data_IF_219028796218
#
_entry.id   IF_219028796218
#
_cell.length_a   1.000
_cell.length_b   1.000
_cell.length_c   1.000
_cell.angle_alpha   90.00
_cell.angle_beta   90.00
_cell.angle_gamma   90.00
#
_symmetry.space_group_name_H-M   'P 1'
#
loop_
_entity.id
_entity.type
_entity.pdbx_description
1 polymer ?
#
# COMPACT_ATOMS: atom_id res chain seq x y z
N UNK A 1 -25.45 30.52 -83.05
CA UNK A 1 -24.05 29.39 -82.89
C UNK A 1 -23.84 29.82 -81.69
N UNK A 2 -24.66 28.40 -80.62
CA UNK A 2 -24.47 28.30 -79.38
C UNK A 2 -23.80 26.91 -78.82
N UNK A 3 -22.21 27.16 -78.13
CA UNK A 3 -21.88 25.68 -78.00
C UNK A 3 -22.75 24.87 -76.93
N UNK A 4 -22.38 23.75 -77.40
CA UNK A 4 -22.88 22.68 -76.24
C UNK A 4 -21.36 22.43 -74.60
N UNK A 5 -22.21 22.14 -73.82
CA UNK A 5 -20.97 21.82 -72.52
C UNK A 5 -20.97 20.66 -72.47
N UNK A 6 -19.36 20.34 -72.46
CA UNK A 6 -18.88 18.98 -72.32
C UNK A 6 -19.56 18.28 -70.59
N UNK A 7 -19.80 17.45 -70.56
CA UNK A 7 -20.16 16.66 -69.19
C UNK A 7 -18.67 15.86 -69.15
N UNK A 8 -17.91 16.41 -67.78
CA UNK A 8 -16.89 15.53 -67.09
C UNK A 8 -17.30 14.58 -66.32
N UNK A 9 -17.04 13.14 -66.74
CA UNK A 9 -17.14 12.07 -65.97
C UNK A 9 -16.20 12.54 -64.66
N UNK A 10 -16.67 12.50 -63.22
CA UNK A 10 -15.89 12.35 -62.34
C UNK A 10 -15.78 10.87 -62.04
N UNK A 11 -14.26 10.18 -61.93
CA UNK A 11 -14.12 8.57 -61.37
C UNK A 11 -13.61 9.11 -59.84
N UNK A 12 -14.59 8.74 -59.26
CA UNK A 12 -14.15 8.45 -57.45
C UNK A 12 -13.28 7.17 -57.41
N UNK A 13 -12.10 7.22 -56.69
CA UNK A 13 -11.68 6.52 -56.82
C UNK A 13 -11.67 6.11 -55.02
N UNK A 14 -12.44 5.39 -54.67
CA UNK A 14 -12.51 4.30 -53.13
C UNK A 14 -11.04 3.79 -52.57
N UNK A 15 -10.63 4.93 -51.96
CA UNK A 15 -9.11 3.86 -51.45
C UNK A 15 -9.81 2.92 -49.98
N UNK A 16 -9.46 1.75 -50.15
CA UNK A 16 -9.67 0.76 -49.39
C UNK A 16 -8.60 0.97 -48.22
N UNK A 17 -8.35 1.71 -46.99
CA UNK A 17 -7.63 1.72 -46.36
C UNK A 17 -7.56 0.39 -45.22
N UNK A 18 -6.80 -0.33 -45.39
CA UNK A 18 -6.84 -1.88 -44.49
C UNK A 18 -5.62 -1.08 -43.21
N UNK A 19 -6.21 -1.52 -42.16
CA UNK A 19 -5.98 -1.06 -40.92
C UNK A 19 -5.06 -2.62 -40.44
N UNK A 20 -3.77 -2.07 -40.66
CA UNK A 20 -2.60 -3.64 -39.76
C UNK A 20 -3.05 -3.57 -38.20
N UNK A 21 -3.67 -4.04 -37.84
CA UNK A 21 -3.56 -4.66 -36.28
C UNK A 21 -2.14 -5.06 -35.87
N UNK A 22 -1.30 -4.46 -35.50
CA UNK A 22 0.08 -4.89 -34.69
C UNK A 22 -0.65 -5.82 -33.52
N UNK A 23 0.48 -6.91 -33.66
CA UNK A 23 0.08 -8.05 -32.61
C UNK A 23 0.80 -7.26 -31.26
N UNK A 24 0.20 -6.81 -30.29
CA UNK A 24 0.44 -6.42 -28.89
C UNK A 24 1.90 -7.37 -28.46
N UNK A 25 2.62 -6.80 -28.41
CA UNK A 25 3.76 -6.98 -27.50
C UNK A 25 3.57 -7.82 -26.33
N UNK A 26 4.15 -9.15 -25.85
CA UNK A 26 4.16 -9.95 -24.81
C UNK A 26 4.26 -8.97 -23.35
N UNK A 27 3.41 -9.03 -22.82
CA UNK A 27 3.98 -7.91 -21.40
C UNK A 27 4.97 -9.24 -20.45
N UNK A 28 5.83 -7.91 -20.39
CA UNK A 28 7.33 -8.88 -19.22
C UNK A 28 6.30 -9.27 -18.63
N UNK A 29 6.36 -10.48 -17.80
CA UNK A 29 6.21 -10.66 -16.52
C UNK A 29 7.07 -10.06 -15.63
N UNK A 30 6.47 -9.38 -14.86
CA UNK A 30 7.52 -8.57 -13.83
C UNK A 30 8.12 -9.83 -12.98
N UNK A 31 9.51 -9.65 -13.07
CA UNK A 31 10.02 -10.48 -12.35
C UNK A 31 9.82 -10.55 -11.19
N UNK A 32 9.91 -11.81 -9.83
CA UNK A 32 9.00 -11.75 -8.60
C UNK A 32 10.32 -11.14 -8.07
N UNK A 33 10.05 -9.72 -7.10
CA UNK A 33 11.44 -9.15 -6.87
C UNK A 33 12.36 -9.52 -5.44
N UNK A 34 13.47 -9.92 -5.87
CA UNK A 34 13.92 -10.43 -4.82
C UNK A 34 13.59 -10.85 -3.12
N UNK A 35 13.91 -11.67 -2.76
CA UNK A 35 13.38 -11.90 -1.12
C UNK A 35 14.92 -11.10 -0.94
N UNK A 36 14.41 -10.30 0.14
CA UNK A 36 15.66 -9.61 0.91
C UNK A 36 15.89 -10.92 2.04
N UNK A 37 17.78 -10.39 2.34
CA UNK A 37 17.79 -11.46 2.71
C UNK A 37 17.52 -11.21 4.13
N UNK A 38 17.88 -12.76 4.62
CA UNK A 38 16.95 -12.86 6.45
C UNK A 38 15.09 -12.88 6.68
N UNK A 39 14.86 -13.12 5.48
CA UNK A 39 13.13 -12.60 5.11
C UNK A 39 12.20 -13.49 4.67
N UNK A 40 11.13 -13.04 4.15
CA UNK A 40 10.05 -13.58 3.44
C UNK A 40 10.04 -12.62 2.17
N UNK A 41 9.07 -13.22 0.82
CA UNK A 41 8.27 -12.68 -0.34
C UNK A 41 7.34 -13.56 -0.24
N UNK A 42 6.02 -12.82 -0.54
CA UNK A 42 4.96 -13.41 -1.26
C UNK A 42 4.60 -12.55 -2.18
N UNK A 43 4.08 -13.66 -3.19
CA UNK A 43 2.86 -12.85 -4.28
C UNK A 43 2.00 -13.66 -4.98
N UNK A 44 1.36 -13.96 -3.19
CA UNK A 44 -0.27 -14.86 -3.60
C UNK A 44 0.00 -15.70 -4.97
N UNK A 45 0.89 -16.61 -5.70
CA UNK A 45 0.33 -17.08 -6.33
C UNK A 45 0.46 -18.77 -5.85
N UNK A 46 0.93 -19.40 -5.12
CA UNK A 46 0.75 -20.21 -4.69
C UNK A 46 -0.39 -20.48 -3.64
N UNK A 47 -1.44 -19.76 -3.46
CA UNK A 47 -2.97 -19.72 -3.04
C UNK A 47 -3.50 -20.43 -3.56
N UNK A 48 -4.67 -21.23 -2.99
CA UNK A 48 -5.50 -22.38 -3.92
C UNK A 48 -6.46 -22.11 -3.69
N UNK A 49 -6.83 -21.09 -2.29
CA UNK A 49 -8.15 -21.44 -1.86
C UNK A 49 -8.68 -19.56 -2.41
N UNK A 50 -10.11 -19.30 -1.74
CA UNK A 50 -10.50 -17.57 -1.36
C UNK A 50 -10.14 -17.10 -0.68
N UNK A 51 -9.53 -17.96 0.73
CA UNK A 51 -9.08 -17.50 1.92
C UNK A 51 -7.67 -17.61 2.40
N UNK A 52 -7.27 -16.31 2.66
CA UNK A 52 -5.47 -16.38 2.73
C UNK A 52 -5.14 -17.53 3.49
N UNK A 53 -4.25 -18.08 3.26
CA UNK A 53 -3.36 -19.33 3.89
C UNK A 53 -1.72 -19.44 4.01
N UNK A 54 -1.28 -20.54 4.70
CA UNK A 54 -0.11 -20.86 4.25
C UNK A 54 0.56 -19.91 5.41
N UNK A 55 1.41 -19.31 5.24
CA UNK A 55 1.72 -18.15 6.36
C UNK A 55 0.66 -16.74 7.09
N UNK A 56 -0.46 -16.48 5.76
CA UNK A 56 -1.28 -15.56 6.01
C UNK A 56 -2.77 -16.09 6.28
N UNK A 57 -3.36 -15.16 7.55
CA UNK A 57 -4.25 -15.92 8.20
C UNK A 57 -5.26 -14.30 7.90
N UNK A 58 -6.42 -14.57 8.15
CA UNK A 58 -7.71 -13.45 8.06
C UNK A 58 -7.63 -13.74 9.60
N UNK A 59 -7.55 -11.97 9.73
CA UNK A 59 -6.70 -11.54 10.70
C UNK A 59 -8.03 -10.40 10.94
N UNK A 60 -8.98 -9.92 12.46
CA UNK A 60 -9.47 -9.05 12.92
C UNK A 60 -9.07 -8.45 14.10
N UNK A 61 -8.35 -7.51 14.33
CA UNK A 61 -8.22 -6.93 15.08
C UNK A 61 -8.82 -5.98 16.03
N UNK A 62 -9.49 -6.71 17.44
CA UNK A 62 -10.67 -5.74 18.12
C UNK A 62 -11.68 -6.54 17.77
N UNK A 63 -12.55 -5.55 16.67
CA UNK A 63 -13.77 -5.98 16.22
C UNK A 63 -14.02 -5.92 15.23
N UNK A 64 -14.28 -7.21 14.49
CA UNK A 64 -15.23 -7.69 13.18
C UNK A 64 -16.52 -7.26 12.66
N UNK A 65 -16.77 -7.08 11.72
CA UNK A 65 -18.25 -6.03 11.11
C UNK A 65 -17.96 -7.67 9.57
N UNK A 66 -18.66 -6.62 8.85
CA UNK A 66 -18.94 -6.98 7.06
C UNK A 66 -17.42 -6.49 6.16
N UNK A 67 -16.55 -6.16 6.89
CA UNK A 67 -14.85 -6.62 6.09
C UNK A 67 -14.72 -7.49 5.59
N UNK A 68 -13.96 -8.00 4.70
CA UNK A 68 -13.38 -9.42 4.49
C UNK A 68 -12.20 -8.94 3.53
N UNK A 69 -10.99 -10.28 3.49
CA UNK A 69 -10.29 -9.90 3.59
C UNK A 69 -10.08 -11.65 2.47
N UNK A 70 -10.14 -11.85 0.96
CA UNK A 70 -9.90 -12.64 -0.04
C UNK A 70 -8.96 -12.91 -0.57
N UNK A 71 -8.42 -14.34 -1.57
CA UNK A 71 -7.44 -14.43 -2.63
C UNK A 71 -8.22 -13.76 -3.37
N UNK A 72 -7.93 -12.64 -4.45
CA UNK A 72 -8.36 -12.50 -5.34
C UNK A 72 -7.42 -12.66 -7.12
N UNK A 73 -8.13 -13.32 -7.62
CA UNK A 73 -7.83 -13.56 -9.16
C UNK A 73 -8.18 -12.57 -10.46
N UNK A 74 -8.78 -11.99 -9.80
CA UNK A 74 -9.18 -10.52 -11.14
C UNK A 74 -8.53 -9.48 -11.44
N UNK A 75 -7.54 -8.63 -10.17
CA UNK A 75 -6.75 -7.85 -9.97
C UNK A 75 -5.55 -8.65 -9.27
N UNK A 76 -4.08 -8.30 -9.94
CA UNK A 76 -2.95 -8.58 -9.50
C UNK A 76 -1.73 -7.23 -10.26
N UNK A 77 -1.04 -7.23 -9.22
CA UNK A 77 0.17 -6.48 -9.53
C UNK A 77 1.39 -6.84 -10.34
N UNK A 78 1.81 -8.21 -9.82
CA UNK A 78 2.36 -9.39 -10.33
C UNK A 78 1.30 -10.77 -11.00
N UNK A 79 1.85 -11.63 -11.78
CA UNK A 79 1.14 -12.87 -12.06
C UNK A 79 0.07 -12.78 -12.00
N UNK A 80 -1.40 -13.49 -11.40
CA UNK A 80 -2.43 -13.65 -11.49
C UNK A 80 -3.09 -13.28 -10.26
N UNK A 81 -2.57 -13.61 -9.10
CA UNK A 81 -3.51 -13.55 -7.77
C UNK A 81 -3.07 -12.24 -6.69
N UNK A 82 -3.53 -11.77 -6.27
CA UNK A 82 -3.42 -11.14 -5.12
C UNK A 82 -4.23 -10.99 -3.65
N UNK A 83 -3.91 -10.25 -2.58
CA UNK A 83 -5.14 -10.69 -1.16
C UNK A 83 -6.10 -8.84 -1.65
N UNK A 84 -7.25 -8.98 -1.98
CA UNK A 84 -8.11 -8.36 -2.18
C UNK A 84 -8.65 -7.98 -0.65
N UNK A 85 -9.03 -6.76 -0.18
CA UNK A 85 -9.87 -6.59 1.27
C UNK A 85 -10.98 -5.99 0.64
N UNK A 86 -11.95 -6.24 1.21
CA UNK A 86 -13.34 -5.06 1.22
C UNK A 86 -13.95 -4.24 2.41
N UNK A 87 -13.21 -3.53 2.25
CA UNK A 87 -12.56 -2.47 3.36
C UNK A 87 -14.00 -1.60 3.71
N UNK A 88 -15.00 -1.66 5.17
CA UNK A 88 -15.76 -0.74 5.49
C UNK A 88 -16.05 0.07 6.23
N UNK A 89 -16.35 0.89 6.38
CA UNK A 89 -16.98 2.14 7.11
C UNK A 89 -17.55 1.75 8.70
N UNK A 90 -16.95 2.46 9.62
CA UNK A 90 -17.61 2.18 10.81
C UNK A 90 -16.55 1.56 11.74
N UNK A 91 -16.32 1.52 12.82
CA UNK A 91 -15.35 1.32 14.04
C UNK A 91 -15.03 -0.40 14.23
N UNK A 92 -15.98 -0.88 13.97
CA UNK A 92 -16.39 -2.83 14.19
C UNK A 92 -16.39 -3.21 12.48
N UNK A 93 -15.83 -2.49 11.63
CA UNK A 93 -15.73 -3.52 10.00
C UNK A 93 -13.83 -3.37 9.84
N UNK A 94 -13.04 -3.99 10.85
CA UNK A 94 -11.86 -4.14 10.66
C UNK A 94 -11.31 -5.65 9.80
N UNK A 95 -10.80 -5.79 8.88
CA UNK A 95 -10.38 -6.86 7.69
C UNK A 95 -9.26 -6.81 7.56
N UNK A 96 -7.99 -8.07 7.95
CA UNK A 96 -6.86 -7.83 7.63
C UNK A 96 -6.44 -8.97 7.07
N UNK A 97 -5.32 -9.23 6.24
CA UNK A 97 -4.49 -10.60 5.99
C UNK A 97 -3.46 -10.09 7.05
N UNK A 98 -3.13 -10.88 7.72
CA UNK A 98 -2.01 -10.92 8.87
C UNK A 98 -1.34 -11.87 8.91
N UNK A 99 0.45 -12.10 9.20
CA UNK A 99 1.65 -12.29 9.12
C UNK A 99 2.19 -12.85 9.88
N UNK A 100 2.48 -13.82 10.24
CA UNK A 100 4.23 -13.55 11.81
C UNK A 100 4.87 -12.69 11.41
N UNK A 101 5.78 -12.22 12.05
CA UNK A 101 7.06 -11.88 11.82
C UNK A 101 7.57 -12.55 12.94
N UNK A 102 7.60 -13.75 13.83
CA UNK A 102 8.64 -15.07 14.39
C UNK A 102 9.57 -14.72 13.59
N UNK A 103 10.70 -15.21 14.00
CA UNK A 103 11.71 -16.26 13.14
C UNK A 103 13.16 -15.12 12.19
N UNK A 104 12.33 -13.80 12.35
CA UNK A 104 12.96 -12.82 11.81
C UNK A 104 14.18 -12.12 12.64
N UNK A 105 14.87 -11.69 12.31
CA UNK A 105 15.97 -11.05 13.92
C UNK A 105 15.23 -10.24 14.41
N UNK A 106 15.47 -10.24 15.80
CA UNK A 106 15.08 -9.18 16.72
C UNK A 106 15.14 -7.93 16.77
N UNK A 107 16.46 -7.51 16.45
CA UNK A 107 17.30 -6.06 15.99
C UNK A 107 17.33 -5.46 14.62
N UNK A 108 18.09 -4.59 14.97
CA UNK A 108 18.69 -3.60 13.87
C UNK A 108 17.24 -3.55 12.73
N UNK A 109 17.62 -3.21 11.74
CA UNK A 109 16.54 -2.59 10.68
C UNK A 109 15.68 -3.86 10.24
N UNK A 110 14.18 -3.43 9.85
CA UNK A 110 13.47 -4.03 9.96
C UNK A 110 12.97 -3.41 8.08
N UNK A 111 12.71 -4.28 6.57
CA UNK A 111 12.30 -3.59 5.81
C UNK A 111 11.14 -4.11 5.56
N UNK A 112 10.26 -3.43 5.17
CA UNK A 112 8.73 -4.23 4.58
C UNK A 112 8.31 -3.14 3.56
N UNK A 113 7.87 -3.97 2.41
CA UNK A 113 7.58 -3.06 0.98
C UNK A 113 5.82 -4.21 0.88
N UNK A 114 5.21 -3.42 0.13
CA UNK A 114 4.12 -4.43 -0.58
C UNK A 114 4.05 -3.34 -1.53
N UNK A 115 3.04 -4.23 -2.61
CA UNK A 115 2.29 -3.29 -3.33
C UNK A 115 1.06 -2.88 -2.85
N UNK A 116 0.55 -1.82 -3.29
CA UNK A 116 -1.06 -1.61 -3.01
C UNK A 116 -2.08 -0.94 -4.06
N UNK A 117 -3.70 -1.25 -4.30
CA UNK A 117 -4.14 -0.43 -5.03
C UNK A 117 -5.17 -0.37 -4.17
N UNK A 118 -5.69 0.58 -4.56
CA UNK A 118 -7.17 0.76 -3.66
C UNK A 118 -8.11 1.73 -4.94
N UNK A 119 -9.67 1.57 -4.27
CA UNK A 119 -10.51 2.09 -5.48
C UNK A 119 -11.10 3.60 -4.92
N UNK A 120 -10.92 4.07 -3.67
CA UNK A 120 -11.43 5.14 -2.76
C UNK A 120 -10.32 5.95 -2.39
N UNK A 121 -10.36 7.24 -2.76
CA UNK A 121 -9.26 8.16 -2.29
C UNK A 121 -9.51 8.15 -0.38
N UNK A 122 -8.06 8.15 0.06
CA UNK A 122 -7.96 8.19 1.53
C UNK A 122 -8.60 9.10 2.17
N UNK A 123 -9.77 9.26 3.32
CA UNK A 123 -10.81 10.43 3.84
C UNK A 123 -9.64 11.33 4.66
N UNK A 124 -10.92 12.32 4.98
CA UNK A 124 -10.64 13.17 5.95
C UNK A 124 -10.37 12.61 7.44
N UNK A 125 -11.01 11.45 7.67
CA UNK A 125 -10.76 10.78 9.22
C UNK A 125 -9.63 9.75 8.87
N UNK A 126 -8.92 9.17 10.41
CA UNK A 126 -8.22 8.33 10.11
C UNK A 126 -8.58 6.99 9.45
N UNK A 127 -8.05 6.46 8.70
CA UNK A 127 -7.84 5.20 8.41
C UNK A 127 -6.59 4.34 8.55
N UNK A 128 -6.73 3.12 8.58
CA UNK A 128 -5.55 1.86 8.72
C UNK A 128 -5.39 1.17 7.96
N UNK A 129 -4.30 1.12 6.94
CA UNK A 129 -4.32 -0.02 6.00
C UNK A 129 -3.37 -1.32 5.92
N UNK A 130 -2.11 -1.12 6.75
CA UNK A 130 -1.02 -1.65 7.16
C UNK A 130 -1.13 -1.26 8.45
N UNK A 131 -1.03 -2.18 9.53
CA UNK A 131 -0.35 -2.26 10.86
C UNK A 131 0.50 -3.43 11.79
N UNK A 132 0.92 -3.04 12.65
CA UNK A 132 1.68 -4.11 13.22
C UNK A 132 1.68 -4.25 14.69
N UNK A 133 2.02 -4.93 15.18
CA UNK A 133 1.26 -5.24 16.97
C UNK A 133 3.38 -5.27 17.45
N UNK A 134 2.93 -3.75 18.05
CA UNK A 134 4.92 -3.36 18.62
C UNK A 134 4.46 -4.06 20.15
N UNK A 135 5.46 -5.11 20.44
CA UNK A 135 5.07 -5.56 22.20
C UNK A 135 5.86 -5.02 22.69
N UNK A 136 6.93 -3.67 22.03
CA UNK A 136 7.40 -2.92 22.97
C UNK A 136 6.86 -2.11 23.81
N UNK A 137 5.13 -2.06 22.92
CA UNK A 137 4.21 -0.62 22.98
C UNK A 137 2.97 -1.72 23.57
N UNK A 138 3.09 -2.46 24.58
CA UNK A 138 1.99 -3.22 25.42
C UNK A 138 1.59 -3.95 24.35
N UNK A 139 1.69 -4.28 23.17
CA UNK A 139 1.03 -4.94 22.24
C UNK A 139 -0.21 -4.31 21.39
N UNK A 140 -0.07 -2.57 21.65
CA UNK A 140 -0.45 -1.53 20.72
C UNK A 140 -0.06 -1.31 19.19
N UNK A 141 -0.73 -1.15 18.63
CA UNK A 141 -0.32 -1.25 16.69
C UNK A 141 0.48 0.09 16.69
N UNK A 142 1.23 -0.08 15.48
CA UNK A 142 1.93 0.77 14.91
C UNK A 142 0.96 0.39 13.39
N UNK A 143 0.34 1.98 13.50
CA UNK A 143 -0.60 1.78 12.22
C UNK A 143 0.25 2.77 10.85
N UNK A 144 0.38 2.07 9.73
CA UNK A 144 0.09 2.86 8.76
C UNK A 144 -1.06 3.36 7.56
N UNK A 145 -1.70 4.38 7.48
CA UNK A 145 -3.05 4.93 6.69
C UNK A 145 -2.75 6.20 6.23
N UNK A 146 -3.86 6.75 6.53
CA UNK A 146 -4.21 7.87 6.12
C UNK A 146 -5.28 8.59 6.88
N UNK A 147 -5.13 10.08 7.21
CA UNK A 147 -5.65 11.19 7.63
C UNK A 147 -5.81 12.44 6.65
N UNK A 148 -6.58 13.66 6.82
CA UNK A 148 -6.45 14.78 6.28
C UNK A 148 -6.16 14.53 4.46
N UNK A 149 -6.75 13.19 4.18
CA UNK A 149 -6.35 12.91 2.59
C UNK A 149 -5.41 12.13 2.38
N UNK A 150 -3.95 12.38 3.16
CA UNK A 150 -2.76 11.80 2.38
C UNK A 150 -2.35 10.83 3.90
N UNK A 151 -0.85 10.26 3.40
CA UNK A 151 -0.71 9.22 4.35
C UNK A 151 0.00 9.46 5.57
N UNK A 152 -0.05 8.56 6.27
CA UNK A 152 0.24 8.99 7.99
C UNK A 152 0.70 8.04 9.11
N UNK A 153 1.41 7.96 9.53
CA UNK A 153 1.24 6.51 10.85
C UNK A 153 0.67 7.45 11.98
N UNK A 154 0.57 6.16 12.58
CA UNK A 154 0.07 6.75 13.92
C UNK A 154 0.51 5.23 14.63
N UNK A 155 0.74 5.79 16.37
CA UNK A 155 1.20 5.29 17.15
C UNK A 155 -0.36 4.93 18.06
N UNK A 156 -0.60 3.60 18.10
CA UNK A 156 -1.63 3.87 19.01
C UNK A 156 -2.05 3.85 20.51
N UNK A 157 -0.81 3.82 20.93
CA UNK A 157 -1.16 4.17 22.04
C UNK A 157 -0.91 5.38 22.92
N UNK A 158 -0.48 6.19 22.28
CA UNK A 158 -0.58 8.06 22.17
C UNK A 158 -0.89 8.81 21.15
N UNK A 159 -1.58 8.09 20.20
CA UNK A 159 -2.39 8.92 19.25
C UNK A 159 -1.55 9.88 18.26
N UNK A 160 0.25 9.49 18.53
CA UNK A 160 1.26 10.40 18.10
C UNK A 160 1.04 9.79 16.58
N UNK A 161 1.29 11.07 15.68
CA UNK A 161 0.89 11.24 14.20
C UNK A 161 2.31 11.68 13.49
N UNK A 162 2.33 10.92 12.62
CA UNK A 162 3.82 11.38 11.64
C UNK A 162 3.52 11.12 10.27
N UNK A 163 3.15 12.46 9.74
CA UNK A 163 3.59 13.78 10.15
C UNK A 163 2.85 14.28 11.27
N UNK A 164 2.84 15.45 12.00
CA UNK A 164 1.86 15.82 12.60
C UNK A 164 0.71 16.48 11.86
N UNK A 165 -0.59 16.60 12.69
CA UNK A 165 -1.60 16.88 11.87
C UNK A 165 -1.85 18.27 11.14
N UNK A 166 -1.05 19.56 11.63
CA UNK A 166 -0.86 20.60 11.06
C UNK A 166 -1.14 20.45 9.73
N UNK A 167 -1.78 21.35 9.07
CA UNK A 167 -1.65 21.76 7.61
C UNK A 167 -0.24 21.89 7.06
N UNK A 168 0.89 22.66 7.55
CA UNK A 168 2.44 22.01 7.29
C UNK A 168 2.75 20.73 7.17
N UNK A 169 2.40 19.65 8.29
CA UNK A 169 2.80 18.73 8.52
C UNK A 169 1.99 17.66 6.95
N UNK A 170 0.96 18.20 6.74
CA UNK A 170 0.17 17.11 6.25
C UNK A 170 1.10 17.53 4.64
N UNK A 171 0.98 19.06 4.47
CA UNK A 171 1.85 19.14 3.51
C UNK A 171 3.26 18.37 2.78
N UNK A 172 3.58 18.16 3.79
CA UNK A 172 4.90 17.29 3.65
C UNK A 172 4.45 15.61 3.39
N UNK A 173 3.51 14.85 3.43
CA UNK A 173 3.32 13.98 2.92
C UNK A 173 2.99 13.34 1.42
N UNK A 174 1.82 12.71 0.98
CA UNK A 174 1.20 12.22 0.38
C UNK A 174 -0.26 11.54 0.54
N UNK A 175 -0.48 11.92 -0.83
CA UNK A 175 -1.96 10.57 -1.08
C UNK A 175 -1.43 9.44 -1.37
N UNK A 176 -2.44 8.37 -1.37
CA UNK A 176 -2.48 7.98 -2.15
C UNK A 176 -2.89 7.42 -3.47
N UNK A 177 -2.28 7.17 -4.47
CA UNK A 177 -3.18 7.32 -5.48
C UNK A 177 -4.42 6.74 -5.99
N UNK A 178 -5.36 6.59 -5.81
CA UNK A 178 -6.80 5.77 -6.51
C UNK A 178 -6.34 5.06 -8.06
N UNK A 179 -6.94 3.70 -7.68
CA UNK A 179 -6.58 2.77 -9.09
C UNK A 179 -5.32 2.64 -9.78
N UNK A 180 -4.25 2.67 -8.99
CA UNK A 180 -3.07 2.82 -9.35
C UNK A 180 -2.22 1.79 -8.43
N UNK A 181 -1.89 0.70 -9.00
CA UNK A 181 -0.49 0.17 -8.11
C UNK A 181 0.54 0.72 -7.76
N UNK A 182 0.73 1.29 -6.52
CA UNK A 182 1.77 1.83 -5.60
C UNK A 182 2.67 1.24 -4.74
N UNK A 183 3.76 1.39 -4.87
CA UNK A 183 5.12 0.71 -3.99
C UNK A 183 5.12 1.41 -2.76
N UNK A 184 4.69 0.57 -1.81
CA UNK A 184 4.91 1.86 -0.69
C UNK A 184 5.99 0.48 0.11
N UNK A 185 7.25 0.83 0.47
CA UNK A 185 7.96 0.29 1.52
C UNK A 185 8.36 1.51 2.70
N UNK A 186 8.64 0.43 3.81
CA UNK A 186 9.11 1.42 5.16
C UNK A 186 10.25 0.43 5.69
N UNK A 187 10.84 1.28 6.79
CA UNK A 187 11.89 0.73 7.53
C UNK A 187 11.83 1.17 8.47
N UNK A 188 11.86 0.32 9.86
CA UNK A 188 11.93 0.45 10.99
C UNK A 188 13.24 0.33 11.48
N UNK A 189 13.91 0.54 12.06
CA UNK A 189 15.39 0.34 13.11
C UNK A 189 14.74 0.45 14.41
N UNK A 190 15.16 -0.73 14.63
CA UNK A 190 14.34 -0.97 15.99
C UNK A 190 15.35 -0.92 17.20
N UNK A 191 16.39 -0.78 16.79
CA UNK A 191 17.80 -0.28 17.85
C UNK A 191 17.66 0.97 18.01
N UNK A 192 17.69 1.98 17.29
CA UNK A 192 17.10 3.76 17.50
C UNK A 192 16.12 4.18 17.91
N UNK A 193 14.91 4.01 17.05
CA UNK A 193 13.82 3.98 17.20
C UNK A 193 13.18 4.59 16.01
N UNK A 194 13.79 4.53 14.98
CA UNK A 194 13.94 5.39 13.68
C UNK A 194 13.12 4.77 12.44
N UNK A 195 12.18 5.12 11.93
CA UNK A 195 11.19 5.02 10.78
C UNK A 195 11.55 5.83 9.18
N UNK A 196 11.64 5.48 8.63
CA UNK A 196 11.81 5.75 7.03
C UNK A 196 10.40 5.38 5.96
N UNK A 197 9.50 5.98 5.38
CA UNK A 197 8.56 5.74 3.80
C UNK A 197 9.07 6.26 3.58
N UNK A 198 9.11 4.89 1.73
CA UNK A 198 9.54 5.24 0.49
C UNK A 198 7.90 4.95 0.25
N UNK A 199 7.41 5.90 -1.25
CA UNK A 199 6.46 5.78 -1.80
C UNK A 199 7.08 5.77 -3.27
N UNK A 200 6.83 4.53 -4.16
CA UNK A 200 7.26 4.65 -5.38
C UNK A 200 8.58 4.67 -5.60
N UNK A 201 9.53 4.44 -4.54
CA UNK A 201 11.02 4.56 -4.38
C UNK A 201 11.42 5.68 -3.45
N UNK A 202 10.35 6.80 -3.72
CA UNK A 202 11.13 8.07 -3.43
C UNK A 202 10.79 8.18 -1.78
N UNK A 203 11.51 8.57 -1.51
CA UNK A 203 11.72 8.83 0.40
C UNK A 203 10.51 10.22 0.58
N UNK A 204 9.46 9.82 1.93
CA UNK A 204 8.58 10.94 2.07
C UNK A 204 8.95 11.55 3.35
N UNK A 205 9.48 13.26 2.69
CA UNK A 205 9.81 13.67 3.75
C UNK A 205 8.82 14.13 5.14
N UNK A 206 7.69 13.82 5.13
CA UNK A 206 6.85 13.82 6.43
C UNK A 206 6.82 12.45 6.52
N UNK A 207 7.01 11.29 6.45
CA UNK A 207 6.87 10.30 6.99
C UNK A 207 8.58 9.37 7.45
N UNK A 208 9.25 10.55 8.15
CA UNK A 208 10.34 10.10 8.24
C UNK A 208 11.11 10.41 9.98
N UNK A 209 11.47 9.51 10.78
CA UNK A 209 11.39 9.73 12.32
C UNK A 209 12.82 9.46 12.37
N UNK A 210 13.83 10.40 12.09
CA UNK A 210 15.30 10.26 12.00
C UNK A 210 16.11 10.47 13.55
N UNK A 211 15.61 10.87 14.45
CA UNK A 211 15.97 11.18 15.83
C UNK A 211 16.02 12.50 16.25
N UNK A 212 16.17 13.44 15.29
CA UNK A 212 16.12 15.04 15.19
C UNK A 212 14.95 15.58 15.11
N UNK A 213 14.22 16.36 16.53
CA UNK A 213 12.81 16.72 16.60
C UNK A 213 12.73 17.55 15.60
N UNK A 214 11.73 17.83 14.07
CA UNK A 214 11.58 18.49 13.36
C UNK A 214 10.09 18.92 13.50
N UNK A 215 9.72 20.41 13.62
CA UNK A 215 8.46 20.70 13.72
C UNK A 215 7.49 20.61 12.39
N UNK A 216 6.58 19.88 13.02
CA UNK A 216 5.36 19.34 11.83
C UNK A 216 5.64 18.23 11.35
N UNK A 217 6.87 17.12 11.91
CA UNK A 217 6.91 16.30 10.75
C UNK A 217 6.80 15.22 12.10
N UNK A 218 7.96 15.08 13.09
CA UNK A 218 8.23 14.06 13.96
C UNK A 218 8.37 14.47 15.14
N UNK A 219 8.38 15.79 15.59
CA UNK A 219 8.90 16.29 17.19
C UNK A 219 7.49 15.70 18.13
N UNK A 220 6.08 15.57 17.37
CA UNK A 220 5.42 14.70 18.57
C UNK A 220 5.74 13.48 18.61
N UNK A 221 6.12 12.68 17.68
CA UNK A 221 6.28 11.41 17.86
C UNK A 221 8.01 11.32 18.95
N UNK A 222 8.92 12.13 19.27
CA UNK A 222 10.06 12.16 19.54
C UNK A 222 9.66 12.44 20.78
N UNK A 223 8.59 13.50 20.97
CA UNK A 223 8.38 13.39 22.97
C UNK A 223 7.94 12.50 23.97
N UNK A 224 8.14 11.58 22.90
CA UNK A 224 8.23 10.17 23.89
C UNK A 224 8.93 9.25 23.90
N UNK A 225 10.19 9.56 24.46
CA UNK A 225 11.65 9.35 24.36
C UNK A 225 11.65 7.78 24.50
N UNK A 226 12.15 7.21 23.64
CA UNK A 226 12.93 5.83 24.06
C UNK A 226 12.04 4.90 23.35
N UNK A 227 11.09 5.11 21.88
CA UNK A 227 10.42 4.57 21.35
C UNK A 227 11.49 3.38 20.98
N UNK A 228 11.10 2.29 20.78
CA UNK A 228 11.78 1.21 20.20
C UNK A 228 11.27 0.18 19.51
N UNK A 229 10.48 -0.15 18.61
CA UNK A 229 9.07 -0.61 18.37
C UNK A 229 10.20 -2.24 18.19
N UNK A 230 8.88 -3.78 18.18
CA UNK A 230 9.07 -4.73 18.24
C UNK A 230 8.18 -5.18 17.68
N UNK A 231 7.82 -5.07 16.50
CA UNK A 231 6.71 -6.04 15.79
C UNK A 231 6.73 -7.48 15.80
N UNK A 232 5.89 -7.50 16.05
CA UNK A 232 5.14 -9.66 16.12
C UNK A 232 4.81 -9.86 14.79
N UNK A 233 4.07 -8.95 14.20
CA UNK A 233 3.26 -9.27 12.80
C UNK A 233 3.31 -8.31 12.03
N UNK A 234 2.69 -8.52 10.71
CA UNK A 234 1.86 -7.56 9.44
C UNK A 234 0.75 -7.85 9.62
N UNK A 235 -0.22 -6.89 9.31
CA UNK A 235 -1.18 -6.96 8.93
C UNK A 235 -1.23 -6.02 7.56
N UNK A 236 -2.34 -6.65 6.74
CA UNK A 236 -2.36 -5.54 5.34
C UNK A 236 -4.04 -5.67 5.07
N UNK A 237 -4.52 -4.62 5.22
CA UNK A 237 -5.95 -4.62 5.39
C UNK A 237 -7.15 -2.87 5.36
N UNK A 238 -7.73 -3.07 6.27
CA UNK A 238 -8.91 -1.88 6.11
C UNK A 238 -8.63 -1.49 8.01
N UNK A 239 -8.76 -0.73 8.67
CA UNK A 239 -9.68 -0.43 9.83
C UNK A 239 -9.83 1.33 9.27
N UNK A 240 -11.29 1.40 9.76
CA UNK A 240 -12.14 3.20 9.70
C UNK A 240 -12.64 3.22 11.02
N UNK A 241 -12.80 4.50 11.59
CA UNK A 241 -13.69 4.63 12.61
C UNK A 241 -14.85 5.72 12.29
N UNK A 242 -15.05 5.78 10.89
CA UNK A 242 -16.54 6.44 10.72
C UNK A 242 -17.10 6.71 8.84
N UNK A 243 -15.84 7.24 8.13
CA UNK A 243 -16.11 6.99 6.80
C UNK A 243 -15.08 6.39 5.98
N UNK A 244 -15.69 5.94 5.08
CA UNK A 244 -14.70 5.24 4.12
C UNK A 244 -14.56 3.70 4.05
N UNK A 245 -15.45 3.43 2.94
CA UNK A 245 -15.73 2.14 2.12
C UNK A 245 -14.59 2.33 1.25
N UNK A 246 -13.85 1.34 1.30
CA UNK A 246 -12.74 1.00 0.28
C UNK A 246 -12.30 -0.45 0.01
N UNK A 247 -11.84 -0.52 -1.24
CA UNK A 247 -11.10 -1.55 -1.74
C UNK A 247 -9.84 -1.63 -2.17
N UNK A 248 -9.59 -2.31 -0.96
CA UNK A 248 -7.98 -2.20 -1.54
C UNK A 248 -7.04 -4.02 -1.93
N UNK A 249 -6.00 -4.28 -2.97
CA UNK A 249 -5.32 -5.48 -3.23
C UNK A 249 -3.94 -4.83 -2.69
N UNK A 250 -3.32 -6.04 -2.65
CA UNK A 250 -2.49 -6.14 -2.21
C UNK A 250 -1.26 -7.44 -3.02
N UNK A 251 -0.16 -7.15 -2.93
CA UNK A 251 0.65 -8.09 -3.74
C UNK A 251 2.10 -7.82 -3.57
N UNK A 252 2.83 -8.53 -4.15
CA UNK A 252 4.47 -8.38 -3.99
C UNK A 252 4.89 -7.93 -3.24
N UNK A 253 4.26 -8.63 -1.80
CA UNK A 253 4.81 -8.54 -0.11
C UNK A 253 6.47 -8.92 0.04
N UNK A 254 7.21 -8.17 0.67
CA UNK A 254 8.27 -8.64 0.77
C UNK A 254 8.87 -7.98 2.62
N UNK A 255 9.49 -8.74 3.54
CA UNK A 255 10.13 -8.36 4.51
C UNK A 255 11.49 -9.06 4.38
N UNK A 256 12.40 -8.10 5.31
CA UNK A 256 13.43 -8.36 5.23
C UNK A 256 14.60 -7.35 6.26
N UNK A 257 16.07 -7.58 6.40
CA UNK A 257 16.56 -6.93 7.26
C UNK A 257 17.46 -5.72 6.26
N UNK A 258 17.38 -5.61 4.95
CA UNK A 258 17.91 -4.75 4.00
C UNK A 258 16.58 -4.25 3.35
N UNK A 259 17.30 -2.71 2.21
CA UNK A 259 16.11 -2.41 1.51
C UNK A 259 15.61 -2.76 0.49
N UNK A 260 14.50 -3.40 0.05
CA UNK A 260 14.15 -3.63 -0.71
C UNK A 260 13.87 -3.14 -2.21
N UNK A 261 13.51 -2.19 -1.85
CA UNK A 261 12.93 -1.15 -3.07
C UNK A 261 11.68 -1.46 -3.71
N UNK A 262 11.57 -0.71 -5.00
CA UNK A 262 10.30 -1.22 -5.94
C UNK A 262 10.96 -1.90 -7.40
#
# INVERSE_FOLDING_TARGET
MTPTPHRALAVAAVAVAVALTAPAAPRASAQPAACAANGFCEDFESQTGTTPAGRWTTAVANCSGTGTATVDTTMAHGGTKSVRITGKAGYCNHAFAGTSLSGLPSGGDLYTRFWVRHTTALPAQHVTFAALRDTNDNGKDLRMGGQNKALQWNRESDDATLPAQSPAGVALSTPLPVNTWTCLEFRLDRTAGRLDTWVNGGLVTGLVVDGTPTQDVDQQWLNRGGWRPAPADLRLGWESYGEGDDTLWYDDVAVGTSRIGC
#
